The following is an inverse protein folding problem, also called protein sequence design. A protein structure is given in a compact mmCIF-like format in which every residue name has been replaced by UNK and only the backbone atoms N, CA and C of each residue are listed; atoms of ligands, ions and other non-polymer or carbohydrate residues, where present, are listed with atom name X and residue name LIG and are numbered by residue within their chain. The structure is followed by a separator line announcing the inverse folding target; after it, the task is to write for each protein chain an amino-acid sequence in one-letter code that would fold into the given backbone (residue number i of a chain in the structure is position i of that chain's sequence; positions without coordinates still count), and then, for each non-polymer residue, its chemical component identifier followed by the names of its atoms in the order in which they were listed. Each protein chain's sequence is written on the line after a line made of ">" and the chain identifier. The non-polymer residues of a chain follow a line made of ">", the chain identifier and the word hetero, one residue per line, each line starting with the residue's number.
data_IF_544623188062
#
_entry.id   IF_544623188062
#
_cell.length_a   1.000
_cell.length_b   1.000
_cell.length_c   1.000
_cell.angle_alpha   90.00
_cell.angle_beta   90.00
_cell.angle_gamma   90.00
#
_symmetry.space_group_name_H-M   'P 1'
#
loop_
_entity.id
_entity.type
_entity.pdbx_description
1 polymer ?
#
# COMPACT_ATOMS: atom_id res chain seq x y z
N UNK A 1 12.78 10.86 -4.55
CA UNK A 1 12.43 9.59 -3.76
C UNK A 1 11.44 9.44 -3.19
N UNK A 2 11.38 8.25 -3.77
CA UNK A 2 9.84 7.51 -3.37
C UNK A 2 9.76 6.53 -2.05
N UNK A 3 8.31 7.13 -1.70
CA UNK A 3 7.99 7.11 -0.25
C UNK A 3 7.80 5.53 -0.01
N UNK A 4 7.82 4.59 -0.69
CA UNK A 4 7.69 3.47 -0.41
C UNK A 4 8.96 2.64 -0.14
N UNK A 5 9.30 2.02 0.75
CA UNK A 5 10.65 1.56 1.32
C UNK A 5 11.05 0.57 -0.43
N UNK A 6 12.34 0.83 -0.59
CA UNK A 6 12.83 0.16 -1.60
C UNK A 6 13.39 -1.03 -1.30
N UNK A 7 12.29 -2.14 -1.53
CA UNK A 7 12.81 -3.48 -1.09
C UNK A 7 13.07 -3.93 -1.86
N UNK A 8 13.38 -3.13 -2.67
CA UNK A 8 13.68 -3.82 -4.05
C UNK A 8 15.17 -4.68 -3.33
N UNK A 9 16.11 -4.42 -4.07
CA UNK A 9 17.16 -5.07 -4.32
C UNK A 9 17.01 -6.39 -4.29
N UNK A 10 17.14 -6.68 -3.93
CA UNK A 10 17.14 -8.41 -4.08
C UNK A 10 16.03 -8.60 -3.22
N UNK A 11 15.54 -7.87 -2.26
CA UNK A 11 14.67 -8.60 -1.27
C UNK A 11 13.35 -9.60 -1.93
N UNK A 12 13.55 -10.02 -1.60
CA UNK A 12 12.16 -10.70 -1.71
C UNK A 12 11.21 -10.95 -0.15
N UNK A 13 9.93 -10.82 -0.22
CA UNK A 13 9.22 -11.01 0.56
C UNK A 13 8.90 -12.88 0.81
N UNK A 14 9.53 -13.01 1.92
CA UNK A 14 9.31 -14.84 1.68
C UNK A 14 8.14 -15.57 1.75
N UNK A 15 7.40 -14.34 2.43
CA UNK A 15 6.02 -15.05 3.03
C UNK A 15 4.95 -14.16 2.89
N UNK A 16 3.64 -14.54 2.43
CA UNK A 16 2.52 -13.65 2.19
C UNK A 16 2.65 -13.04 3.33
N UNK A 17 2.59 -13.53 4.77
CA UNK A 17 2.77 -12.68 5.85
C UNK A 17 3.14 -11.38 5.61
N UNK A 18 4.62 -11.54 5.21
CA UNK A 18 5.52 -9.93 5.08
C UNK A 18 4.69 -9.34 4.31
N UNK A 19 4.68 -10.01 3.11
CA UNK A 19 3.68 -9.20 1.77
C UNK A 19 2.36 -8.33 2.52
N UNK A 20 2.07 -8.82 3.40
CA UNK A 20 0.47 -8.34 3.96
C UNK A 20 0.72 -7.17 4.65
N UNK A 21 1.95 -7.41 6.10
CA UNK A 21 2.57 -6.75 6.49
C UNK A 21 3.11 -5.19 5.95
N UNK A 22 4.10 -5.78 5.09
CA UNK A 22 4.34 -4.64 3.94
C UNK A 22 3.19 -3.62 3.31
N UNK A 23 1.64 -4.32 2.98
CA UNK A 23 1.04 -3.50 1.91
C UNK A 23 0.04 -2.48 3.33
N UNK A 24 0.00 -3.32 4.33
CA UNK A 24 -0.44 -2.49 5.64
C UNK A 24 0.51 -1.40 6.04
N UNK A 25 1.15 -1.54 6.00
CA UNK A 25 1.81 -0.78 6.62
C UNK A 25 2.15 0.53 5.45
N UNK A 26 2.19 0.41 4.20
CA UNK A 26 2.36 1.22 3.33
C UNK A 26 0.97 2.03 3.34
N UNK A 27 -0.01 1.17 3.69
CA UNK A 27 -1.31 1.79 3.52
C UNK A 27 -1.27 2.91 4.31
N UNK A 28 -0.78 2.61 5.37
CA UNK A 28 -0.94 3.45 6.94
C UNK A 28 -0.25 4.40 6.52
N UNK A 29 0.94 4.13 6.20
CA UNK A 29 1.86 5.95 5.68
C UNK A 29 1.00 6.33 4.94
N UNK A 30 -0.08 5.47 3.58
CA UNK A 30 -0.59 7.01 2.77
C UNK A 30 -1.38 7.43 3.52
N UNK A 31 -2.30 7.18 4.36
CA UNK A 31 -3.30 7.33 5.28
C UNK A 31 -2.54 8.72 6.47
N UNK A 32 -1.24 8.37 6.87
CA UNK A 32 -1.03 10.07 7.52
C UNK A 32 -0.51 10.48 6.68
N UNK A 33 -0.03 10.32 5.33
CA UNK A 33 0.50 11.61 4.67
C UNK A 33 -0.65 12.03 3.85
N UNK A 34 -1.77 11.54 3.57
CA UNK A 34 -2.86 12.42 3.28
C UNK A 34 -4.06 12.59 3.35
N UNK A 35 -4.56 11.80 4.88
CA UNK A 35 -5.93 12.03 5.48
C UNK A 35 -6.63 11.13 4.98
N UNK A 36 -6.80 10.03 4.08
CA UNK A 36 -7.23 9.53 3.05
C UNK A 36 -7.86 8.17 4.21
N UNK A 37 -9.28 8.05 4.53
CA UNK A 37 -9.30 6.77 5.29
C UNK A 37 -8.85 5.35 4.40
N UNK A 38 -9.02 4.15 5.04
CA UNK A 38 -8.73 3.20 4.79
C UNK A 38 -9.79 2.59 3.42
N UNK A 39 -10.81 2.78 3.83
CA UNK A 39 -11.94 2.21 3.34
C UNK A 39 -11.83 3.20 1.76
N UNK A 40 -11.51 4.18 1.68
CA UNK A 40 -11.35 5.49 0.61
C UNK A 40 -9.78 4.93 0.14
N UNK A 41 -8.99 4.40 0.49
CA UNK A 41 -7.94 4.21 -0.04
C UNK A 41 -8.15 2.67 -1.09
N UNK A 42 -8.89 1.53 0.10
CA UNK A 42 -9.37 0.39 -0.70
C UNK A 42 -9.92 0.74 -1.96
N UNK A 43 -11.42 1.63 -2.02
CA UNK A 43 -12.36 1.62 -3.12
C UNK A 43 -11.45 2.19 -4.00
N UNK A 44 -10.64 3.20 -3.75
CA UNK A 44 -9.88 3.93 -4.96
C UNK A 44 -8.95 2.75 -5.68
N UNK A 45 -8.03 2.04 -4.99
CA UNK A 45 -7.04 1.02 -5.82
C UNK A 45 -7.34 -0.01 -6.14
N UNK A 46 -8.26 -0.33 -5.54
CA UNK A 46 -9.18 -1.98 -5.68
C UNK A 46 -10.38 -1.96 -5.83
N UNK A 47 -11.15 -0.89 -6.28
CA UNK A 47 -12.31 -0.90 -6.40
C UNK A 47 -13.33 -1.43 -5.09
N UNK A 48 -12.52 -1.81 -4.34
CA UNK A 48 -13.51 -2.72 -3.04
C UNK A 48 -12.97 -1.86 -1.48
N UNK A 49 -13.59 -1.40 -1.14
CA UNK A 49 -13.84 -0.63 0.31
C UNK A 49 -13.66 -1.42 1.44
N UNK A 50 -13.69 -2.65 1.28
CA UNK A 50 -12.89 -3.38 2.34
C UNK A 50 -11.88 -4.34 1.91
N UNK A 51 -11.17 -3.84 1.05
CA UNK A 51 -10.31 -4.61 0.42
C UNK A 51 -9.21 -4.85 1.75
N UNK A 52 -8.85 -3.59 2.01
CA UNK A 52 -7.82 -3.30 3.70
C UNK A 52 -8.23 -4.34 4.76
N UNK A 53 -9.28 -3.57 5.15
CA UNK A 53 -9.60 -4.04 5.98
C UNK A 53 -9.71 -6.04 6.13
N UNK A 54 -10.17 -6.38 4.92
CA UNK A 54 -10.17 -8.07 4.87
C UNK A 54 -8.62 -8.35 4.78
N UNK A 55 -7.41 -7.89 3.90
CA UNK A 55 -6.73 -7.92 4.00
C UNK A 55 -5.64 -8.05 5.50
N UNK A 56 -6.08 -7.42 6.39
CA UNK A 56 -5.42 -7.17 7.81
C UNK A 56 -6.69 -8.11 8.43
N UNK A 57 -7.95 -8.91 7.77
CA UNK A 57 -8.62 -9.86 8.67
C UNK A 57 -7.91 -11.49 8.17
N UNK A 58 -6.64 -11.07 7.66
CA UNK A 58 -6.07 -12.42 7.14
C UNK A 58 -6.68 -13.27 5.44
N UNK A 59 -7.15 -12.11 5.03
CA UNK A 59 -7.70 -12.84 3.66
C UNK A 59 -6.60 -12.83 2.87
N UNK A 60 -6.47 -13.91 2.34
CA UNK A 60 -5.59 -14.69 1.04
C UNK A 60 -5.56 -13.59 -0.23
N UNK A 61 -4.35 -13.82 -0.84
CA UNK A 61 -4.34 -12.30 -2.06
C UNK A 61 -2.93 -13.27 -3.12
N UNK A 62 -3.09 -12.97 -3.95
CA UNK A 62 -2.37 -13.19 -5.13
C UNK A 62 -0.53 -12.05 -4.95
N UNK A 63 0.15 -11.93 -6.09
CA UNK A 63 1.25 -11.40 -5.90
C UNK A 63 0.82 -10.32 -6.86
N UNK A 64 -0.51 -10.48 -8.03
CA UNK A 64 -0.50 -9.70 -8.29
C UNK A 64 -1.30 -8.63 -7.91
N UNK A 65 -1.90 -8.94 -6.80
CA UNK A 65 -2.72 -7.88 -6.02
C UNK A 65 -2.09 -6.77 -5.59
N UNK A 66 -1.05 -7.80 -4.65
CA UNK A 66 0.23 -7.10 -3.70
C UNK A 66 0.44 -6.06 -4.70
N UNK A 67 1.15 -6.23 -5.94
CA UNK A 67 1.49 -5.09 -6.80
C UNK A 67 0.97 -4.24 -7.24
N UNK A 68 -0.73 -4.62 -7.79
CA UNK A 68 -1.60 -3.56 -8.14
C UNK A 68 -1.73 -2.76 -7.24
N UNK A 69 -1.96 -2.95 -5.58
CA UNK A 69 -1.94 -2.10 -5.08
C UNK A 69 -0.92 -1.04 -4.20
N UNK A 70 0.47 -2.08 -4.35
CA UNK A 70 1.40 -0.96 -3.77
C UNK A 70 1.51 0.16 -5.34
N UNK A 71 1.16 -0.22 -6.64
CA UNK A 71 1.53 0.52 -7.58
C UNK A 71 0.23 1.89 -7.58
N UNK A 72 -0.65 1.46 -7.51
CA UNK A 72 -1.21 2.90 -7.09
C UNK A 72 -1.15 3.53 -5.52
N UNK A 73 -0.69 2.94 -4.92
CA UNK A 73 -0.55 3.84 -4.00
C UNK A 73 1.32 4.53 -4.21
N UNK A 74 2.02 3.85 -5.07
CA UNK A 74 3.29 4.78 -5.17
C UNK A 74 2.80 6.08 -6.25
N UNK A 75 1.59 5.43 -7.21
CA UNK A 75 1.11 6.24 -8.61
C UNK A 75 0.67 7.52 -7.77
N UNK A 76 0.16 7.62 -6.39
CA UNK A 76 -0.71 8.60 -6.08
C UNK A 76 0.00 9.27 -4.53
N UNK A 77 0.60 9.27 -4.41
CA UNK A 77 1.43 9.09 -3.36
C UNK A 77 2.02 11.00 -3.62
N UNK A 78 1.58 11.60 -2.28
CA UNK A 78 2.03 12.79 -2.57
C UNK A 78 3.69 13.07 -2.37
N UNK A 79 3.60 13.79 -3.74
CA UNK A 79 5.29 13.84 -3.65
C UNK A 79 5.89 15.40 -3.66
N UNK A 80 4.96 16.13 -3.57
CA UNK A 80 5.17 17.53 -3.40
C UNK A 80 5.55 18.26 -2.06
N UNK A 81 5.24 17.13 -1.39
CA UNK A 81 5.66 17.72 -0.17
C UNK A 81 6.91 18.43 0.53
N UNK A 82 7.70 17.58 -0.13
CA UNK A 82 8.95 18.11 0.02
C UNK A 82 8.80 19.41 -0.41
N UNK A 83 8.25 19.37 -1.77
CA UNK A 83 8.84 20.38 -2.20
C UNK A 83 7.96 21.79 -2.42
N UNK A 84 7.22 21.32 -1.26
CA UNK A 84 6.72 22.60 -0.71
C UNK A 84 7.36 22.75 0.24
N UNK A 85 8.38 21.99 0.20
CA UNK A 85 8.45 22.58 1.06
C UNK A 85 9.09 23.67 0.64
#
# INVERSE_FOLDING_TARGET
>A
MRSLPSAGKNIAFPTEHDMRRFMLECAHQFHLATGMPGYEISQRAMNDCSFLRQIAGGRNFKVKTFETFLHWLDDNWPTNIEGSA
#
